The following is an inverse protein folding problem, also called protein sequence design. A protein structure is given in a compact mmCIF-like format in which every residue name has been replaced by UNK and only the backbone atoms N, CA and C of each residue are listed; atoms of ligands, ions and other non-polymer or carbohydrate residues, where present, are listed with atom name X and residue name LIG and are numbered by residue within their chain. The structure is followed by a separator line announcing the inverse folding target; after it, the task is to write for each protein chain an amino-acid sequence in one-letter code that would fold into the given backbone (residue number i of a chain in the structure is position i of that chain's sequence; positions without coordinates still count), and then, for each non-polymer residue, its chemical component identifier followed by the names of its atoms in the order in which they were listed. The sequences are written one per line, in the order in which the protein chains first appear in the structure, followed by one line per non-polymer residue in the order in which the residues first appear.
data_IF_243752902293
#
_entry.id   IF_243752902293
#
_cell.length_a   1.000
_cell.length_b   1.000
_cell.length_c   1.000
_cell.angle_alpha   90.00
_cell.angle_beta   90.00
_cell.angle_gamma   90.00
#
_symmetry.space_group_name_H-M   'P 1'
#
loop_
_entity.id
_entity.type
_entity.pdbx_description
1 polymer ?
#
# COMPACT_ATOMS: atom_id res chain seq x y z
N UNK A 1 -1.64 13.23 -9.07
CA UNK A 1 -1.95 12.06 -9.86
C UNK A 1 -3.59 11.48 -9.72
N UNK A 2 -3.28 10.16 -10.85
CA UNK A 2 -4.59 9.99 -11.11
C UNK A 2 -5.19 8.87 -10.24
N UNK A 3 -4.03 7.96 -9.30
CA UNK A 3 -4.54 7.32 -8.07
C UNK A 3 -5.01 7.70 -7.37
N UNK A 4 -4.46 9.01 -6.42
CA UNK A 4 -5.26 9.88 -5.56
C UNK A 4 -6.38 10.24 -5.91
N UNK A 5 -6.95 10.89 -6.71
CA UNK A 5 -8.23 10.86 -7.25
C UNK A 5 -9.41 9.59 -7.48
N UNK A 6 -8.47 8.72 -7.78
CA UNK A 6 -9.20 7.53 -7.99
C UNK A 6 -9.82 6.90 -6.67
N UNK A 7 -8.85 6.91 -5.44
CA UNK A 7 -8.73 6.81 -4.22
C UNK A 7 -9.11 7.68 -3.20
N UNK A 8 -9.57 9.11 -3.47
CA UNK A 8 -10.34 10.27 -2.88
C UNK A 8 -8.88 10.40 -2.03
N UNK A 9 -7.45 10.25 -1.80
CA UNK A 9 -6.20 10.86 -1.07
C UNK A 9 -5.67 11.60 -1.93
N UNK A 10 -4.63 12.19 -0.87
CA UNK A 10 -3.61 13.41 -0.74
C UNK A 10 -2.73 12.63 -2.17
N UNK A 11 -2.01 13.53 -2.67
CA UNK A 11 -0.72 13.19 -3.72
C UNK A 11 -0.04 12.36 -2.89
N UNK A 12 0.79 12.96 -1.36
CA UNK A 12 1.26 11.87 -0.71
C UNK A 12 0.92 10.77 -0.18
N UNK A 13 -0.36 10.74 0.09
CA UNK A 13 -0.93 8.91 0.33
C UNK A 13 -0.38 8.30 -1.24
N UNK A 14 -0.63 9.00 -2.20
CA UNK A 14 -0.53 8.32 -3.68
C UNK A 14 1.10 8.03 -3.63
N UNK A 15 1.93 8.39 -3.28
CA UNK A 15 3.20 8.92 -3.47
C UNK A 15 4.14 7.47 -2.37
N UNK A 16 3.31 7.09 -1.30
CA UNK A 16 3.39 6.02 -0.10
C UNK A 16 2.78 5.00 -0.86
N UNK A 17 2.27 4.91 -1.41
CA UNK A 17 1.89 3.46 -2.09
C UNK A 17 2.20 2.91 -2.93
N UNK A 18 3.41 3.46 -3.75
CA UNK A 18 4.59 3.54 -4.69
C UNK A 18 5.80 3.35 -3.75
N UNK A 19 5.96 4.39 -3.04
CA UNK A 19 7.05 4.05 -1.81
C UNK A 19 7.12 2.57 -0.99
N UNK A 20 5.95 2.27 -0.81
CA UNK A 20 5.42 1.02 -0.28
C UNK A 20 6.13 -0.41 -0.72
N UNK A 21 6.11 -0.14 -2.13
CA UNK A 21 6.36 -1.58 -3.10
C UNK A 21 7.88 -2.00 -3.12
N UNK A 22 8.67 -0.64 -2.63
CA UNK A 22 9.85 -0.87 -2.09
C UNK A 22 10.10 -0.73 -0.86
N UNK A 23 9.85 -0.16 0.08
CA UNK A 23 9.72 -0.38 1.29
C UNK A 23 8.73 0.39 2.43
N UNK A 24 8.73 -0.14 3.43
CA UNK A 24 7.65 0.36 4.41
C UNK A 24 8.32 2.14 4.72
N UNK A 25 9.54 1.71 5.33
CA UNK A 25 10.29 2.87 5.76
C UNK A 25 10.10 4.58 5.26
N UNK A 26 9.98 4.47 3.97
CA UNK A 26 10.52 5.89 3.43
C UNK A 26 8.47 5.86 3.14
N UNK A 27 7.77 5.08 3.23
CA UNK A 27 6.31 5.21 3.58
C UNK A 27 6.06 5.84 4.56
N UNK A 28 6.46 5.34 5.64
CA UNK A 28 6.44 5.81 7.44
C UNK A 28 6.93 7.23 7.10
N UNK A 29 8.03 7.98 6.79
CA UNK A 29 8.59 9.15 6.79
C UNK A 29 7.69 10.14 6.40
N UNK A 30 6.95 9.56 5.24
CA UNK A 30 5.61 10.15 4.54
C UNK A 30 4.28 10.62 5.57
N UNK A 31 4.14 9.26 6.11
CA UNK A 31 2.69 9.36 6.62
C UNK A 31 2.17 10.24 7.85
N UNK A 32 2.89 11.21 7.96
CA UNK A 32 2.15 12.45 8.77
C UNK A 32 1.98 13.66 7.71
N UNK A 33 2.26 13.39 6.88
CA UNK A 33 1.74 14.21 5.89
C UNK A 33 0.31 13.84 4.72
N UNK A 34 0.38 12.71 4.89
CA UNK A 34 -0.89 11.90 4.51
C UNK A 34 -2.64 12.28 5.03
N UNK A 35 -3.26 12.60 4.28
CA UNK A 35 -4.59 12.35 5.12
C UNK A 35 -5.21 11.21 5.58
N UNK A 36 -6.19 11.47 6.13
CA UNK A 36 -6.52 9.92 7.44
C UNK A 36 -7.20 9.11 6.57
N UNK A 37 -8.12 8.85 5.08
CA UNK A 37 -8.07 8.40 4.43
C UNK A 37 -7.05 7.50 3.71
N UNK A 38 -5.96 8.27 3.28
CA UNK A 38 -4.45 7.92 2.99
C UNK A 38 -3.82 7.25 3.86
N UNK A 39 -3.87 7.55 4.57
CA UNK A 39 -3.10 6.50 6.18
C UNK A 39 -3.78 5.40 6.17
N UNK A 40 -5.25 4.89 6.21
CA UNK A 40 -5.15 4.02 6.25
C UNK A 40 -5.59 2.82 5.18
N UNK A 41 -5.59 3.39 3.95
CA UNK A 41 -5.20 2.94 2.48
C UNK A 41 -3.62 2.53 2.93
N UNK A 42 -2.63 3.15 3.08
CA UNK A 42 -1.60 3.10 2.92
C UNK A 42 -1.05 1.88 3.87
N UNK A 43 -1.28 2.15 4.85
CA UNK A 43 -1.05 0.88 6.12
C UNK A 43 -1.54 -0.43 5.45
N UNK A 44 -2.60 -0.20 5.24
CA UNK A 44 -3.74 -1.21 4.11
C UNK A 44 -2.90 -2.10 3.55
N UNK A 45 -2.69 -1.26 2.27
CA UNK A 45 -1.57 -1.80 1.52
C UNK A 45 -0.39 -2.30 1.76
N UNK A 46 0.48 -1.63 2.43
CA UNK A 46 2.16 -2.37 2.78
C UNK A 46 1.33 -3.56 3.46
N UNK A 47 0.70 -4.15 4.51
CA UNK A 47 0.91 -5.40 5.31
C UNK A 47 1.21 -6.19 4.32
N UNK A 48 0.01 -6.17 2.75
CA UNK A 48 0.20 -7.43 1.94
C UNK A 48 1.07 -7.10 0.74
N UNK A 49 1.24 -5.47 0.33
CA UNK A 49 2.38 -5.57 -1.01
C UNK A 49 3.13 -4.71 -0.83
N UNK A 50 3.80 -4.62 0.40
CA UNK A 50 5.17 -3.75 0.37
C UNK A 50 6.31 -4.98 0.32
N UNK A 51 7.24 -4.52 -0.32
CA UNK A 51 8.73 -4.70 -0.35
C UNK A 51 8.55 -5.98 -1.54
N UNK A 52 7.49 -5.91 -2.41
CA UNK A 52 7.52 -6.84 -3.79
C UNK A 52 8.52 -6.07 -4.72
N UNK A 53 9.16 -4.78 -4.61
CA UNK A 53 9.86 -5.03 -5.29
C UNK A 53 11.05 -4.24 -4.81
N UNK A 54 11.45 -4.47 -3.54
CA UNK A 54 12.45 -4.04 -3.12
C UNK A 54 13.13 -5.38 -1.71
N UNK A 55 13.09 -5.63 -1.01
CA UNK A 55 13.52 -6.57 -0.07
C UNK A 55 13.05 -7.71 -0.51
N UNK A 56 12.01 -8.35 -0.27
CA UNK A 56 11.33 -9.35 -0.76
C UNK A 56 12.22 -9.99 -2.07
N UNK A 57 11.73 -9.19 -3.31
CA UNK A 57 12.91 -9.23 -4.53
C UNK A 57 13.75 -9.82 -4.39
N UNK A 58 14.61 -8.81 -3.74
CA UNK A 58 16.07 -8.72 -3.72
C UNK A 58 16.42 -10.17 -2.82
N UNK A 59 15.55 -10.70 -1.78
CA UNK A 59 15.87 -11.82 -1.01
C UNK A 59 15.29 -12.99 -2.02
N UNK A 60 14.19 -13.21 -2.62
CA UNK A 60 13.71 -14.19 -3.46
C UNK A 60 14.42 -14.96 -4.85
N UNK A 61 15.02 -13.52 -5.12
CA UNK A 61 16.30 -13.39 -6.59
C UNK A 61 17.18 -14.19 -6.05
N UNK A 62 18.18 -14.07 -4.96
CA UNK A 62 18.91 -14.44 -3.90
C UNK A 62 18.94 -16.30 -3.78
N UNK A 63 17.51 -16.46 -2.97
CA UNK A 63 17.95 -17.89 -2.63
C UNK A 63 16.91 -18.73 -3.24
N UNK A 64 15.62 -18.37 -4.03
CA UNK A 64 14.91 -19.44 -5.02
C UNK A 64 14.51 -18.34 -6.28
N UNK A 65 15.13 -18.24 -6.85
CA UNK A 65 14.59 -17.15 -8.52
C UNK A 65 13.57 -17.81 -9.59
N UNK A 66 12.90 -18.84 -9.36
CA UNK A 66 11.52 -19.68 -9.63
C UNK A 66 10.47 -19.46 -9.03
N UNK A 67 10.47 -18.74 -7.58
CA UNK A 67 9.43 -18.35 -6.84
C UNK A 67 9.44 -16.59 -6.70
N UNK A 68 10.03 -15.70 -7.68
CA UNK A 68 9.58 -14.80 -7.87
C UNK A 68 8.16 -14.13 -8.75
N UNK A 69 8.01 -14.47 -9.75
CA UNK A 69 6.71 -14.65 -9.84
C UNK A 69 5.61 -14.45 -9.56
N UNK A 70 5.29 -16.47 -9.18
CA UNK A 70 4.67 -15.89 -8.09
C UNK A 70 4.48 -15.16 -6.64
N UNK A 71 5.75 -15.02 -6.12
CA UNK A 71 5.81 -13.85 -4.73
C UNK A 71 4.99 -12.78 -5.33
N UNK A 72 5.70 -11.92 -6.64
CA UNK A 72 4.94 -10.55 -7.35
C UNK A 72 3.42 -10.46 -7.42
N UNK A 73 2.84 -11.83 -7.73
CA UNK A 73 1.45 -12.11 -8.25
C UNK A 73 0.81 -11.97 -6.44
N UNK A 74 1.30 -13.16 -6.06
CA UNK A 74 0.43 -13.17 -4.67
C UNK A 74 0.48 -11.94 -3.65
N UNK A 75 1.39 -11.40 -4.02
CA UNK A 75 1.37 -10.08 -2.73
C UNK A 75 1.09 -8.58 -3.86
N UNK A 76 1.03 -8.59 -4.66
CA UNK A 76 0.13 -7.53 -5.70
C UNK A 76 -1.63 -7.92 -5.64
N UNK A 77 -1.84 -8.94 -5.58
CA UNK A 77 -3.46 -9.62 -5.34
C UNK A 77 -3.58 -8.70 -4.08
N UNK A 78 -2.56 -9.92 -3.01
CA UNK A 78 -3.23 -9.33 -1.34
C UNK A 78 -3.49 -7.74 -1.62
N UNK A 79 -2.39 -7.25 -2.17
CA UNK A 79 -2.09 -5.57 -1.91
C UNK A 79 -3.90 -4.85 -2.52
N UNK A 80 -3.85 -5.44 -3.62
CA UNK A 80 -5.16 -4.57 -4.31
C UNK A 80 -6.50 -4.68 -3.78
N UNK A 81 -6.43 -6.67 -2.94
CA UNK A 81 -7.36 -6.74 -2.14
C UNK A 81 -7.85 -6.12 -0.85
N UNK A 82 -6.33 -5.85 0.02
CA UNK A 82 -6.76 -5.14 1.20
C UNK A 82 -7.20 -3.42 1.13
N UNK A 83 -6.88 -2.93 0.06
CA UNK A 83 -7.22 -1.69 -0.46
C UNK A 83 -8.44 -1.54 -0.71
N UNK A 84 -9.17 -2.86 -1.98
CA UNK A 84 -10.48 -2.70 -1.86
C UNK A 84 -11.45 -2.37 -0.50
N UNK A 85 -10.95 -3.50 0.32
CA UNK A 85 -11.28 -3.58 1.91
C UNK A 85 -11.39 -2.18 2.82
N UNK A 86 -10.42 -1.82 2.76
CA UNK A 86 -9.70 -0.34 3.17
C UNK A 86 -10.70 0.49 2.78
N UNK A 87 -10.88 0.83 1.46
CA UNK A 87 -11.96 1.71 1.11
C UNK A 87 -13.29 1.41 1.47
N UNK A 88 -13.34 0.21 1.95
CA UNK A 88 -15.15 0.23 2.37
C UNK A 88 -14.73 0.61 4.11
N UNK A 89 -13.59 0.25 4.89
CA UNK A 89 -13.47 0.51 6.40
C UNK A 89 -13.20 1.67 6.46
N UNK A 90 -12.55 2.36 5.36
CA UNK A 90 -12.01 4.23 5.43
C UNK A 90 -13.31 4.89 5.91
N UNK A 91 -14.31 4.71 4.16
CA UNK A 91 -15.60 5.45 4.47
C UNK A 91 -16.47 5.48 5.80
N UNK A 92 -16.55 3.80 6.55
CA UNK A 92 -17.31 4.03 8.11
C UNK A 92 -16.98 4.38 9.18
N UNK A 93 -15.26 4.51 8.99
CA UNK A 93 -14.70 5.24 10.12
C UNK A 93 -14.72 6.35 10.19
N UNK A 94 -14.46 7.26 8.69
CA UNK A 94 -14.62 8.79 8.35
C UNK A 94 -15.97 9.05 8.95
N UNK A 95 -16.72 8.61 8.56
CA UNK A 95 -18.36 8.66 8.96
C UNK A 95 -18.55 8.93 9.90
N UNK A 96 -18.23 8.27 10.97
CA UNK A 96 -18.69 7.81 12.10
C UNK A 96 -17.99 8.65 12.87
N UNK A 97 -16.82 10.11 12.61
CA UNK A 97 -15.62 10.62 13.05
C UNK A 97 -16.56 12.55 12.59
N UNK A 98 -17.83 12.24 12.07
CA UNK A 98 -18.04 13.36 11.55
C UNK A 98 -19.78 13.64 11.60
N UNK A 99 -20.19 12.61 12.66
CA UNK A 99 -21.68 12.35 13.43
C UNK A 99 -21.23 12.84 14.61
#
# INVERSE_FOLDING_TARGET
MAMGKLLKMNDIAAAGLVASLANSIPMFGMMKDMDDRGKIINVAFAVSAAFVFGDHLGFTAGFNSEMITPMIVAKLVGGISAVMLAMVIANKTLKKEQA
#
